data_IF_327785375001
#
_entry.id   IF_327785375001
#
_cell.length_a   1.000
_cell.length_b   1.000
_cell.length_c   1.000
_cell.angle_alpha   90.00
_cell.angle_beta   90.00
_cell.angle_gamma   90.00
#
_symmetry.space_group_name_H-M   'P 1'
#
loop_
_entity.id
_entity.type
_entity.pdbx_description
1 polymer ?
#
# COMPACT_ATOMS: atom_id res chain seq x y z
N UNK A 1 13.29 28.43 15.72
CA UNK A 1 11.97 27.81 15.71
C UNK A 1 11.86 27.15 14.42
N UNK A 2 11.99 26.33 14.20
CA UNK A 2 11.23 25.67 12.64
C UNK A 2 9.58 25.92 12.85
N UNK A 3 8.88 26.41 11.63
CA UNK A 3 7.49 26.42 11.68
C UNK A 3 7.24 24.83 11.29
N UNK A 4 5.79 24.12 11.98
CA UNK A 4 4.93 23.00 11.88
C UNK A 4 5.46 22.72 10.44
N UNK A 5 5.42 23.77 9.26
CA UNK A 5 5.20 23.45 7.89
C UNK A 5 6.27 23.23 7.05
N UNK A 6 7.59 23.91 7.55
CA UNK A 6 9.19 23.55 7.03
C UNK A 6 9.77 21.74 7.63
N UNK A 7 9.04 21.18 8.49
CA UNK A 7 9.13 19.29 8.57
C UNK A 7 8.93 18.92 7.06
N UNK A 8 9.58 17.93 6.66
CA UNK A 8 9.43 16.88 5.59
C UNK A 8 7.77 16.00 5.74
N UNK A 9 7.81 15.56 6.62
CA UNK A 9 7.31 14.91 7.18
C UNK A 9 5.94 15.16 8.69
N UNK A 10 4.55 14.89 8.36
CA UNK A 10 3.66 15.30 9.37
C UNK A 10 4.36 14.65 10.86
N UNK A 11 3.96 15.40 12.04
CA UNK A 11 3.62 14.47 13.45
C UNK A 11 3.46 13.78 13.17
N UNK A 12 3.94 12.47 14.14
CA UNK A 12 2.96 11.17 14.32
C UNK A 12 3.17 10.47 13.35
N UNK A 13 4.21 10.75 12.29
CA UNK A 13 4.49 9.55 11.11
C UNK A 13 5.10 8.14 11.57
N UNK A 14 5.76 7.74 12.53
CA UNK A 14 6.10 6.98 12.92
C UNK A 14 4.74 5.72 13.32
N UNK A 15 4.26 6.55 14.10
CA UNK A 15 3.00 5.80 14.39
C UNK A 15 2.18 5.09 13.35
N UNK A 16 1.94 5.93 11.84
CA UNK A 16 1.23 6.05 10.76
C UNK A 16 1.56 4.67 10.03
N UNK A 17 3.43 4.96 10.05
CA UNK A 17 4.28 3.95 9.19
C UNK A 17 4.21 2.82 10.17
N UNK A 18 4.70 2.61 11.22
CA UNK A 18 4.58 1.37 11.94
C UNK A 18 2.86 0.07 11.94
N UNK A 19 2.01 1.61 11.54
CA UNK A 19 0.64 0.74 11.27
C UNK A 19 1.06 0.27 10.35
N UNK A 20 1.03 0.87 9.11
CA UNK A 20 0.96 0.43 7.81
C UNK A 20 2.27 -0.34 7.96
N UNK A 21 3.07 -1.10 8.23
CA UNK A 21 3.89 -2.26 8.24
C UNK A 21 3.79 -3.58 9.21
N UNK A 22 2.92 -2.86 10.26
CA UNK A 22 2.45 -4.50 10.73
C UNK A 22 1.13 -5.21 9.83
N UNK A 23 0.14 -3.96 9.85
CA UNK A 23 -0.48 -4.58 8.72
C UNK A 23 -0.60 -5.25 7.59
N UNK A 24 1.01 -5.24 6.94
CA UNK A 24 1.52 -5.75 5.51
C UNK A 24 2.13 -6.89 6.30
N UNK A 25 3.03 -6.90 7.21
CA UNK A 25 2.83 -8.11 8.07
C UNK A 25 2.04 -9.33 8.38
N UNK A 26 1.28 -8.69 9.01
CA UNK A 26 -0.21 -9.77 9.71
C UNK A 26 -0.52 -10.21 8.23
N UNK A 27 -1.01 -9.15 7.37
CA UNK A 27 -1.83 -9.63 5.96
C UNK A 27 -1.45 -10.73 5.22
N UNK A 28 0.13 -10.13 5.24
CA UNK A 28 1.20 -11.47 4.47
C UNK A 28 1.07 -12.71 5.25
N UNK A 29 1.26 -12.88 6.57
CA UNK A 29 1.22 -14.02 7.67
C UNK A 29 0.14 -14.78 7.05
N UNK A 30 -0.93 -13.71 7.26
CA UNK A 30 -2.55 -14.60 7.13
C UNK A 30 -2.69 -15.38 5.54
N UNK A 31 -1.72 -14.83 4.68
CA UNK A 31 -2.22 -14.99 2.93
C UNK A 31 -1.06 -16.71 3.35
N UNK A 32 -0.04 -16.76 3.58
CA UNK A 32 0.94 -17.67 3.49
C UNK A 32 0.69 -18.74 4.91
N UNK A 33 -0.23 -18.54 5.83
CA UNK A 33 -1.05 -19.83 6.83
C UNK A 33 -2.13 -20.30 6.19
N UNK A 34 -2.94 -19.40 5.45
CA UNK A 34 -4.35 -20.49 4.76
C UNK A 34 -3.75 -20.97 3.70
N UNK A 35 -4.57 -22.57 3.51
CA UNK A 35 -3.83 -22.70 2.31
C UNK A 35 -5.30 -22.54 1.18
N UNK A 36 -4.83 -21.84 0.66
CA UNK A 36 -5.50 -21.13 -0.39
C UNK A 36 -5.79 -22.02 -1.36
N UNK A 37 -6.70 -22.26 -2.00
CA UNK A 37 -6.85 -23.04 -3.52
C UNK A 37 -6.14 -22.25 -4.98
N UNK A 38 -5.39 -22.95 -5.22
CA UNK A 38 -4.08 -22.58 -6.52
C UNK A 38 -4.73 -21.49 -7.13
N UNK A 39 -5.99 -21.71 -7.88
CA UNK A 39 -6.68 -20.80 -9.03
C UNK A 39 -6.93 -19.56 -8.33
N UNK A 40 -6.66 -19.32 -6.65
CA UNK A 40 -7.64 -18.09 -6.13
C UNK A 40 -5.82 -17.11 -6.04
N UNK A 41 -4.66 -17.63 -6.32
CA UNK A 41 -3.40 -17.54 -5.53
C UNK A 41 -2.69 -17.19 -7.23
N UNK A 42 -2.99 -17.41 -8.03
CA UNK A 42 -2.23 -17.46 -9.54
C UNK A 42 -3.08 -16.44 -10.29
N UNK A 43 -1.97 -15.00 -10.58
CA UNK A 43 -2.63 -14.03 -11.55
C UNK A 43 -1.87 -14.27 -13.00
N UNK A 44 -1.92 -13.97 -13.87
CA UNK A 44 -1.40 -14.12 -15.18
C UNK A 44 -0.22 -13.54 -15.53
N UNK A 45 0.30 -12.82 -14.62
CA UNK A 45 1.72 -11.87 -14.58
C UNK A 45 2.41 -13.11 -13.74
N UNK A 46 2.08 -13.54 -12.62
CA UNK A 46 2.83 -14.58 -11.90
C UNK A 46 2.77 -15.82 -12.42
N UNK A 47 2.67 -16.11 -13.59
CA UNK A 47 2.73 -17.10 -14.03
C UNK A 47 3.65 -16.95 -14.91
N UNK A 48 3.97 -15.82 -15.68
CA UNK A 48 4.91 -15.88 -16.45
C UNK A 48 6.95 -15.34 -15.76
N UNK A 49 6.31 -15.20 -14.56
CA UNK A 49 7.50 -14.68 -13.63
C UNK A 49 8.64 -15.67 -12.69
N UNK A 50 8.25 -16.81 -13.12
CA UNK A 50 9.14 -18.02 -12.15
C UNK A 50 10.16 -18.39 -13.08
N UNK A 51 10.88 -17.40 -13.84
CA UNK A 51 12.16 -17.41 -14.29
C UNK A 51 13.24 -17.03 -13.74
N UNK A 52 14.66 -17.65 -13.32
CA UNK A 52 15.71 -17.04 -12.64
C UNK A 52 16.08 -15.22 -13.06
N UNK A 53 16.02 -15.08 -11.54
CA UNK A 53 16.12 -13.09 -11.86
C UNK A 53 17.13 -12.98 -11.57
N UNK A 54 18.06 -12.00 -12.73
CA UNK A 54 19.55 -11.43 -12.53
C UNK A 54 19.31 -10.12 -12.10
N UNK A 55 20.69 -9.91 -11.71
CA UNK A 55 20.71 -8.88 -10.33
C UNK A 55 20.12 -7.32 -11.10
N UNK A 56 19.81 -7.39 -12.40
CA UNK A 56 19.32 -5.68 -12.89
C UNK A 56 17.48 -6.55 -12.83
N UNK A 57 17.14 -7.12 -13.19
CA UNK A 57 15.65 -7.57 -13.03
C UNK A 57 15.46 -7.28 -11.30
N UNK A 58 16.33 -7.80 -10.59
CA UNK A 58 15.74 -7.42 -8.94
C UNK A 58 16.01 -6.12 -8.43
N UNK A 59 16.77 -5.44 -9.36
CA UNK A 59 17.08 -3.55 -9.02
C UNK A 59 15.84 -2.99 -9.04
N UNK A 60 15.26 -3.85 -10.53
CA UNK A 60 13.85 -3.06 -11.19
C UNK A 60 13.09 -3.55 -10.79
N UNK A 61 12.67 -4.14 -10.27
CA UNK A 61 11.39 -4.93 -9.33
C UNK A 61 11.59 -4.40 -7.88
N UNK A 62 12.42 -4.07 -7.05
CA UNK A 62 12.70 -3.80 -6.02
C UNK A 62 12.56 -2.18 -6.36
N UNK A 63 13.01 -1.32 -7.44
CA UNK A 63 12.70 -0.05 -7.72
C UNK A 63 11.18 0.27 -8.46
N UNK A 64 10.78 -0.69 -8.22
CA UNK A 64 8.83 -0.85 -8.97
C UNK A 64 8.66 -0.40 -7.60
N UNK A 65 8.42 -1.37 -6.53
CA UNK A 65 7.46 -2.15 -5.32
C UNK A 65 8.61 -0.89 -4.27
N UNK A 66 9.06 -0.44 -4.10
CA UNK A 66 9.68 0.45 -3.38
C UNK A 66 9.10 1.91 -3.41
N UNK A 67 8.88 2.13 -4.84
CA UNK A 67 8.91 3.80 -5.31
C UNK A 67 7.88 3.80 -6.70
N UNK A 68 8.30 3.72 -7.58
CA UNK A 68 7.20 3.82 -8.62
C UNK A 68 5.89 3.67 -8.36
N UNK A 69 5.54 2.18 -7.87
CA UNK A 69 4.01 1.64 -7.84
C UNK A 69 3.84 2.35 -6.43
N UNK A 70 4.03 2.67 -5.14
CA UNK A 70 3.68 3.30 -3.98
C UNK A 70 3.52 4.85 -4.31
N UNK A 71 4.10 5.70 -5.71
CA UNK A 71 3.89 7.13 -5.91
C UNK A 71 3.20 6.64 -6.89
N UNK A 72 2.52 6.13 -7.63
CA UNK A 72 1.52 5.96 -9.11
C UNK A 72 0.04 5.68 -8.29
N UNK A 73 0.54 4.52 -7.25
CA UNK A 73 -1.02 4.09 -6.72
C UNK A 73 -2.06 5.00 -5.51
N UNK A 74 -0.64 5.64 -5.07
CA UNK A 74 -1.12 6.65 -3.92
C UNK A 74 -1.52 8.15 -4.48
N UNK A 75 -1.10 8.08 -5.72
CA UNK A 75 -1.91 9.20 -6.48
C UNK A 75 -3.35 9.31 -7.20
N UNK A 76 -3.82 7.47 -7.33
CA UNK A 76 -4.52 7.29 -8.01
C UNK A 76 -5.62 6.63 -7.00
N UNK A 77 -5.54 6.30 -5.95
CA UNK A 77 -6.16 5.87 -5.11
C UNK A 77 -6.13 6.56 -3.43
N UNK A 78 -5.49 7.74 -3.35
CA UNK A 78 -5.98 8.27 -2.08
C UNK A 78 -5.58 9.94 -2.49
N UNK A 79 -4.68 10.76 -3.38
CA UNK A 79 -4.82 11.82 -3.75
C UNK A 79 -6.59 12.06 -4.71
N UNK A 80 -6.27 10.96 -5.42
CA UNK A 80 -7.21 11.11 -6.58
C UNK A 80 -8.52 10.48 -5.93
N UNK A 81 -9.03 8.85 -5.70
CA UNK A 81 -10.42 8.75 -5.35
C UNK A 81 -10.63 8.89 -4.26
N UNK A 82 -9.42 8.75 -3.33
CA UNK A 82 -10.69 9.46 -1.68
C UNK A 82 -10.41 11.04 -1.51
N UNK A 83 -9.36 11.42 -2.31
CA UNK A 83 -9.49 12.81 -2.08
C UNK A 83 -10.67 13.63 -3.04
N UNK A 84 -10.95 13.40 -3.69
CA UNK A 84 -12.32 13.78 -4.31
C UNK A 84 -13.48 13.11 -4.03
N UNK A 85 -13.76 12.11 -3.26
CA UNK A 85 -14.46 11.58 -2.30
C UNK A 85 -15.13 12.16 -1.71
N UNK A 86 -13.71 12.47 -0.68
CA UNK A 86 -13.69 13.22 0.55
C UNK A 86 -14.59 14.74 0.67
N UNK A 87 -14.15 15.10 -0.42
CA UNK A 87 -14.95 16.71 -1.06
C UNK A 87 -16.22 17.15 -0.22
N UNK A 88 -16.95 15.49 -0.41
CA UNK A 88 -18.38 15.54 -0.38
C UNK A 88 -18.99 14.59 0.71
N UNK A 89 -18.59 13.57 1.21
CA UNK A 89 -18.67 12.36 1.90
C UNK A 89 -17.34 12.26 3.32
N UNK A 90 -18.30 12.13 4.34
CA UNK A 90 -17.66 11.69 5.64
C UNK A 90 -16.68 10.32 5.34
N UNK A 91 -15.14 10.76 6.01
CA UNK A 91 -14.09 9.54 5.43
C UNK A 91 -14.46 8.42 5.79
N UNK A 92 -15.10 7.67 6.49
CA UNK A 92 -15.26 6.60 6.21
C UNK A 92 -15.91 5.84 5.04
N UNK A 93 -16.12 6.39 3.95
CA UNK A 93 -17.09 5.81 2.88
C UNK A 93 -15.88 6.20 1.50
N UNK A 94 -15.06 7.53 1.65
CA UNK A 94 -13.97 7.27 1.04
C UNK A 94 -13.12 6.35 0.47
N UNK A 95 -13.05 6.14 2.56
CA UNK A 95 -11.56 4.71 2.61
C UNK A 95 -12.23 3.59 2.05
N UNK A 96 -13.53 3.24 1.91
CA UNK A 96 -13.71 1.88 1.73
C UNK A 96 -13.94 1.96 0.01
N UNK A 97 -14.18 3.10 -0.32
CA UNK A 97 -14.27 2.85 -1.90
C UNK A 97 -12.86 3.20 -2.18
N UNK A 98 -12.26 3.96 -2.04
CA UNK A 98 -10.63 3.53 -2.39
C UNK A 98 -9.90 2.39 -1.81
N UNK A 99 -10.05 2.08 -0.89
CA UNK A 99 -9.31 1.05 -0.65
C UNK A 99 -10.03 -0.69 -1.30
N UNK A 100 -11.54 -0.69 -1.74
CA UNK A 100 -11.89 -1.54 -2.28
C UNK A 100 -11.29 -1.55 -4.23
N UNK A 101 -11.56 -0.42 -4.30
CA UNK A 101 -10.38 0.32 -5.92
C UNK A 101 -9.14 -0.49 -5.95
N UNK A 102 -8.87 -0.29 -4.80
CA UNK A 102 -6.66 -0.71 -4.78
C UNK A 102 -6.76 -2.14 -4.42
N UNK A 103 -7.88 -2.81 -3.81
CA UNK A 103 -8.04 -4.34 -3.89
C UNK A 103 -8.38 -4.71 -5.12
N UNK A 104 -9.67 -4.53 -5.90
CA UNK A 104 -9.63 -4.64 -7.20
C UNK A 104 -8.35 -4.75 -8.33
N UNK A 105 -7.95 -3.83 -8.30
CA UNK A 105 -6.59 -2.94 -8.93
C UNK A 105 -5.73 -4.38 -9.42
N UNK A 106 -5.76 -4.70 -8.01
CA UNK A 106 -4.70 -6.05 -7.92
C UNK A 106 -5.04 -7.84 -8.61
N UNK A 107 -4.94 -8.25 -9.57
CA UNK A 107 -5.36 -9.09 -10.79
C UNK A 107 -5.81 -10.79 -9.62
N UNK A 108 -5.24 -10.65 -8.36
CA UNK A 108 -5.27 -11.94 -7.56
C UNK A 108 -5.85 -12.00 -6.32
N UNK A 109 -7.32 -12.35 -6.22
CA UNK A 109 -8.31 -12.12 -5.07
C UNK A 109 -7.50 -12.12 -3.89
N UNK A 110 -6.81 -13.10 -3.40
CA UNK A 110 -6.13 -13.35 -1.90
C UNK A 110 -5.12 -11.97 -1.89
N UNK A 111 -4.29 -11.68 -3.13
CA UNK A 111 -3.55 -10.72 -3.01
C UNK A 111 -4.48 -9.32 -3.13
N UNK A 112 -5.45 -9.21 -3.83
CA UNK A 112 -6.46 -8.01 -4.01
C UNK A 112 -7.23 -7.39 -2.60
N UNK A 113 -7.70 -9.04 -1.59
CA UNK A 113 -8.13 -9.11 -0.41
C UNK A 113 -7.20 -8.29 0.86
N UNK A 114 -5.79 -8.74 0.94
CA UNK A 114 -4.90 -8.07 1.26
C UNK A 114 -4.88 -6.69 1.23
N UNK A 115 -4.55 -6.33 0.18
CA UNK A 115 -4.46 -4.94 -0.79
C UNK A 115 -5.57 -3.64 -0.12
N UNK A 116 -6.78 -4.60 -0.22
CA UNK A 116 -7.81 -4.16 0.32
C UNK A 116 -7.43 -3.31 2.33
N UNK A 117 -7.25 -4.99 2.93
CA UNK A 117 -7.28 -4.11 4.37
C UNK A 117 -5.55 -3.44 4.43
N UNK A 118 -4.77 -3.35 4.04
CA UNK A 118 -3.43 -1.91 4.30
C UNK A 118 -4.13 -1.28 3.07
N UNK A 119 -5.16 -0.80 2.42
CA UNK A 119 -5.86 0.14 1.73
C UNK A 119 -6.28 0.83 2.38
N UNK A 120 -7.10 0.23 3.54
CA UNK A 120 -7.81 0.87 4.66
C UNK A 120 -7.20 1.77 5.67
N UNK A 121 -5.93 0.95 6.03
CA UNK A 121 -4.49 1.20 6.93
C UNK A 121 -3.91 2.66 6.06
N UNK A 122 -3.89 2.66 5.08
CA UNK A 122 -3.26 3.89 4.04
C UNK A 122 -4.46 5.11 4.01
N UNK A 123 -5.60 4.99 3.68
CA UNK A 123 -6.25 6.03 3.62
C UNK A 123 -6.97 6.08 5.09
N UNK A 124 -6.63 5.95 6.08
CA UNK A 124 -6.96 6.44 7.79
C UNK A 124 -5.40 7.23 7.71
N UNK A 125 -4.22 6.77 7.41
CA UNK A 125 -3.10 7.51 7.78
C UNK A 125 -2.93 9.31 7.03
N UNK A 126 -3.55 8.81 5.28
CA UNK A 126 -4.07 9.81 4.29
C UNK A 126 -4.76 11.28 5.41
N UNK A 127 -5.71 10.85 6.06
CA UNK A 127 -7.04 11.18 6.62
C UNK A 127 -5.88 12.24 7.89
N UNK A 128 -5.89 11.12 8.63
CA UNK A 128 -5.16 11.80 9.60
C UNK A 128 -4.02 12.61 9.83
N UNK A 129 -3.54 12.66 8.61
CA UNK A 129 -2.14 13.64 8.24
C UNK A 129 -2.81 14.90 8.18
N UNK A 130 -2.23 15.98 9.36
CA UNK A 130 -2.89 17.23 9.24
C UNK A 130 -2.49 18.15 7.80
N UNK A 131 -1.00 17.48 7.77
CA UNK A 131 -0.31 18.25 5.88
C UNK A 131 0.54 17.10 5.40
N UNK A 132 1.10 17.52 4.21
CA UNK A 132 1.70 16.39 3.32
C UNK A 132 1.04 15.19 3.48
N UNK A 133 -0.31 14.69 2.99
CA UNK A 133 -0.82 13.40 3.20
C UNK A 133 -0.93 12.57 1.98
N UNK A 134 -0.31 12.88 0.81
CA UNK A 134 0.53 11.94 -0.32
C UNK A 134 1.36 11.82 -0.03
N UNK A 135 2.42 12.37 0.45
CA UNK A 135 3.61 11.95 0.67
C UNK A 135 3.66 11.15 2.35
N UNK A 136 2.67 11.21 3.26
CA UNK A 136 2.47 10.25 4.27
C UNK A 136 2.37 8.64 3.73
N UNK A 137 0.99 8.90 2.78
CA UNK A 137 0.56 7.47 2.04
C UNK A 137 1.71 7.12 1.17
N UNK A 138 2.62 7.80 0.55
CA UNK A 138 3.80 6.94 -0.20
C UNK A 138 4.63 6.03 0.33
N UNK A 139 5.08 6.80 1.60
CA UNK A 139 5.90 6.50 2.62
C UNK A 139 5.28 5.24 3.30
N UNK A 140 4.51 5.43 4.15
CA UNK A 140 3.37 4.05 4.42
C UNK A 140 3.51 2.90 3.67
N UNK A 141 2.96 3.45 2.42
CA UNK A 141 3.30 2.06 1.52
C UNK A 141 4.84 1.25 1.16
N UNK A 142 5.51 2.36 0.57
CA UNK A 142 6.88 1.79 0.68
C UNK A 142 7.19 1.41 1.85
N UNK A 143 6.86 1.46 2.96
CA UNK A 143 7.58 0.90 4.02
C UNK A 143 6.68 -0.40 3.88
N UNK A 144 5.44 -0.54 3.82
CA UNK A 144 4.78 -2.15 4.31
C UNK A 144 5.51 -2.74 2.55
N UNK A 145 5.52 -1.89 1.65
CA UNK A 145 6.02 -3.19 0.90
C UNK A 145 7.44 -3.66 1.00
N UNK A 146 8.43 -2.27 1.59
CA UNK A 146 10.24 -2.91 2.27
C UNK A 146 9.41 -4.31 3.24
N UNK A 147 8.77 -3.81 4.51
CA UNK A 147 8.68 -4.99 5.22
C UNK A 147 8.45 -6.35 4.80
N UNK A 148 7.65 -6.50 3.99
CA UNK A 148 7.07 -7.86 3.07
C UNK A 148 7.63 -8.08 2.40
N UNK A 149 8.83 -7.35 1.58
CA UNK A 149 9.62 -8.07 0.66
C UNK A 149 10.77 -8.75 1.55
N UNK A 150 11.06 -7.93 2.68
CA UNK A 150 12.03 -8.43 3.95
C UNK A 150 11.78 -9.70 4.46
N UNK A 151 10.68 -10.01 4.65
CA UNK A 151 10.24 -11.06 5.17
C UNK A 151 9.54 -12.45 5.09
N UNK A 152 8.85 -12.19 3.90
CA UNK A 152 8.20 -12.99 3.08
C UNK A 152 8.94 -13.01 1.43
N UNK A 153 9.61 -11.83 1.23
CA UNK A 153 10.37 -12.11 -0.29
C UNK A 153 11.64 -12.86 -0.88
#
# INVERSE_FOLDING_TARGET
MMTETSRFLPPGWPLRVSAAVLAALVGNLAVHLIPWPQSLMVSLNQAQGAVFMNRSELFYRLALSLFSAPLAEEAVFRWGIYGLLRKKLLPVLPALISALAFGLYHENIIQGLYAFGLGLVLAWGYEDSPWGKYRMAVLMHAAANAAALLVFG
#
